data_IF_428302675528
#
_entry.id   IF_428302675528
#
_cell.length_a   1.000
_cell.length_b   1.000
_cell.length_c   1.000
_cell.angle_alpha   90.00
_cell.angle_beta   90.00
_cell.angle_gamma   90.00
#
_symmetry.space_group_name_H-M   'P 1'
#
loop_
_entity.id
_entity.type
_entity.pdbx_description
1 polymer ?
#
# COMPACT_ATOMS: atom_id res chain seq x y z
N UNK A 1 -19.46 -27.87 20.06
CA UNK A 1 -20.53 -27.83 18.37
C UNK A 1 -21.89 -28.27 18.60
N UNK A 2 -22.69 -28.63 19.33
CA UNK A 2 -23.49 -29.01 19.47
C UNK A 2 -24.56 -28.03 20.19
N UNK A 3 -23.95 -26.47 20.97
CA UNK A 3 -25.04 -25.61 21.59
C UNK A 3 -25.23 -24.79 20.46
N UNK A 4 -24.68 -24.43 19.52
CA UNK A 4 -25.32 -23.54 18.41
C UNK A 4 -25.77 -24.40 17.27
N UNK A 5 -25.59 -25.71 16.96
CA UNK A 5 -26.06 -26.78 15.88
C UNK A 5 -27.38 -27.31 16.26
N UNK A 6 -28.77 -27.19 16.29
CA UNK A 6 -29.59 -27.83 17.13
C UNK A 6 -29.62 -29.52 16.15
N UNK A 7 -30.33 -30.73 17.03
CA UNK A 7 -30.07 -31.60 16.56
C UNK A 7 -30.67 -31.89 14.83
N UNK A 8 -29.70 -32.46 14.10
CA UNK A 8 -29.31 -32.83 12.92
C UNK A 8 -31.21 -33.79 12.82
N UNK A 9 -32.38 -33.46 11.62
CA UNK A 9 -32.87 -34.36 11.73
C UNK A 9 -33.22 -34.58 9.67
N UNK A 10 -32.99 -36.05 9.41
CA UNK A 10 -32.84 -36.52 8.14
C UNK A 10 -34.22 -36.28 7.81
N UNK A 11 -34.03 -35.35 6.57
CA UNK A 11 -35.39 -35.28 5.72
C UNK A 11 -35.17 -36.49 4.41
N UNK A 12 -34.43 -37.23 3.94
CA UNK A 12 -34.48 -37.55 2.29
C UNK A 12 -32.70 -37.94 2.69
N UNK A 13 -32.41 -38.89 1.52
CA UNK A 13 -31.41 -39.45 1.15
C UNK A 13 -30.14 -37.99 0.99
N UNK A 14 -29.09 -38.14 1.99
CA UNK A 14 -28.45 -37.34 1.88
C UNK A 14 -28.83 -35.97 2.23
N UNK A 15 -30.39 -35.72 2.53
CA UNK A 15 -30.59 -34.32 3.28
C UNK A 15 -31.00 -34.34 4.33
N UNK A 16 -30.76 -33.65 5.46
CA UNK A 16 -30.70 -32.89 6.58
C UNK A 16 -31.03 -31.35 7.17
N UNK A 17 -31.97 -31.07 7.99
CA UNK A 17 -32.53 -29.97 8.80
C UNK A 17 -31.66 -29.88 9.60
N UNK A 18 -30.83 -28.35 9.71
CA UNK A 18 -30.39 -28.07 11.19
C UNK A 18 -31.12 -27.06 11.80
N UNK A 19 -31.62 -26.73 12.62
CA UNK A 19 -31.97 -25.29 13.26
C UNK A 19 -30.37 -24.58 13.67
N UNK A 20 -30.12 -23.81 13.51
CA UNK A 20 -29.48 -22.63 14.11
C UNK A 20 -29.70 -21.35 14.51
N UNK A 21 -28.80 -21.49 15.50
CA UNK A 21 -28.70 -20.07 16.38
C UNK A 21 -30.23 -19.98 17.23
N UNK A 22 -30.19 -19.44 18.17
CA UNK A 22 -31.68 -19.53 19.46
C UNK A 22 -33.12 -19.02 18.57
N UNK A 23 -33.22 -18.55 17.20
CA UNK A 23 -34.52 -18.07 16.98
C UNK A 23 -34.83 -19.53 15.99
N UNK A 24 -34.24 -20.58 15.99
CA UNK A 24 -34.18 -22.10 15.20
C UNK A 24 -34.32 -21.57 13.79
N UNK A 25 -33.93 -20.97 13.32
CA UNK A 25 -33.43 -20.98 11.67
C UNK A 25 -33.22 -22.12 11.00
N UNK A 26 -34.21 -22.73 9.91
CA UNK A 26 -34.37 -24.06 9.48
C UNK A 26 -33.00 -23.89 8.37
N UNK A 27 -32.11 -24.42 8.51
CA UNK A 27 -31.07 -24.83 7.89
C UNK A 27 -30.81 -26.12 6.85
N UNK A 28 -30.87 -26.14 5.51
CA UNK A 28 -31.05 -27.71 4.92
C UNK A 28 -29.28 -28.14 4.85
N UNK A 29 -28.82 -29.23 4.57
CA UNK A 29 -27.92 -29.80 3.96
C UNK A 29 -28.03 -30.84 3.20
N UNK A 30 -27.85 -30.95 1.74
CA UNK A 30 -27.89 -32.15 0.83
C UNK A 30 -26.18 -32.42 0.52
N UNK A 31 -26.10 -33.85 1.02
CA UNK A 31 -24.83 -34.04 0.71
C UNK A 31 -25.02 -35.48 -0.79
N UNK A 32 -23.73 -34.81 -1.57
CA UNK A 32 -24.35 -35.70 -2.99
C UNK A 32 -22.60 -35.62 -3.56
N UNK A 33 -22.22 -37.51 -3.48
CA UNK A 33 -20.76 -37.64 -4.01
C UNK A 33 -20.08 -36.65 -2.80
N UNK A 34 -19.18 -36.02 -3.24
CA UNK A 34 -18.07 -35.71 -2.75
C UNK A 34 -18.20 -33.85 -2.37
N UNK A 35 -19.36 -33.44 -2.25
CA UNK A 35 -19.90 -32.23 -2.15
C UNK A 35 -21.23 -32.16 -1.30
N UNK A 36 -21.27 -31.24 -0.71
CA UNK A 36 -22.09 -31.00 0.97
C UNK A 36 -22.65 -29.16 0.01
N UNK A 37 -24.04 -29.37 0.19
CA UNK A 37 -24.76 -28.17 -0.29
C UNK A 37 -25.48 -27.63 0.91
N UNK A 38 -25.00 -26.07 1.23
CA UNK A 38 -26.07 -25.13 2.15
C UNK A 38 -26.87 -24.78 2.01
N UNK A 39 -28.11 -24.78 2.50
CA UNK A 39 -28.85 -23.49 2.20
C UNK A 39 -30.45 -22.79 3.22
N UNK A 40 -30.87 -21.83 3.26
CA UNK A 40 -31.96 -21.79 4.20
C UNK A 40 -33.51 -22.03 3.32
N UNK A 41 -33.45 -22.36 2.11
CA UNK A 41 -34.05 -22.96 1.08
C UNK A 41 -34.07 -24.03 0.99
N UNK A 42 -35.25 -25.02 1.22
CA UNK A 42 -34.50 -26.60 0.66
C UNK A 42 -35.13 -26.58 -0.79
N UNK A 43 -36.21 -25.87 -1.74
CA UNK A 43 -35.93 -25.98 -3.03
C UNK A 43 -34.65 -25.74 -3.66
N UNK A 44 -33.95 -24.77 -2.95
CA UNK A 44 -32.24 -24.19 -3.92
C UNK A 44 -31.65 -25.62 -3.63
N UNK A 45 -31.71 -26.85 -3.05
CA UNK A 45 -31.04 -27.64 -2.64
C UNK A 45 -31.39 -28.82 -4.35
N UNK A 46 -32.96 -29.05 -4.51
CA UNK A 46 -33.28 -29.46 -5.61
C UNK A 46 -32.43 -29.37 -6.81
N UNK A 47 -31.82 -27.93 -7.25
CA UNK A 47 -31.35 -27.37 -8.56
C UNK A 47 -29.89 -27.46 -8.44
N UNK A 48 -29.51 -28.24 -7.50
CA UNK A 48 -27.70 -28.07 -7.41
C UNK A 48 -27.35 -29.11 -8.56
N UNK A 49 -26.36 -28.68 -9.28
CA UNK A 49 -25.30 -29.89 -9.93
C UNK A 49 -25.26 -31.38 -9.25
N UNK A 50 -24.92 -32.29 -9.79
CA UNK A 50 -24.33 -33.14 -9.26
C UNK A 50 -22.57 -32.80 -9.01
N UNK A 51 -22.54 -32.02 -10.06
CA UNK A 51 -20.64 -31.69 -9.73
C UNK A 51 -21.18 -29.95 -9.89
N UNK A 52 -20.48 -29.22 -8.55
CA UNK A 52 -20.63 -28.43 -8.87
C UNK A 52 -19.69 -27.43 -9.11
N UNK A 53 -18.52 -27.94 -9.68
CA UNK A 53 -17.14 -27.21 -10.60
C UNK A 53 -17.62 -26.09 -11.72
N UNK A 54 -18.99 -26.71 -12.29
CA UNK A 54 -19.57 -26.04 -13.50
C UNK A 54 -20.22 -24.81 -13.01
N UNK A 55 -20.56 -24.43 -11.44
CA UNK A 55 -21.05 -23.10 -11.02
C UNK A 55 -19.51 -22.31 -10.84
N UNK A 56 -18.51 -23.31 -9.82
CA UNK A 56 -17.37 -22.67 -9.49
C UNK A 56 -16.52 -22.29 -10.48
N UNK A 57 -16.40 -22.63 -11.27
CA UNK A 57 -15.51 -22.10 -13.07
C UNK A 57 -13.95 -22.96 -12.90
N UNK A 58 -13.32 -21.91 -12.78
CA UNK A 58 -11.98 -22.19 -12.67
C UNK A 58 -10.99 -22.11 -10.80
N UNK A 59 -12.06 -21.67 -10.00
CA UNK A 59 -11.58 -21.73 -8.64
C UNK A 59 -10.60 -22.98 -7.87
N UNK A 60 -11.28 -23.99 -8.57
CA UNK A 60 -10.93 -25.13 -8.16
C UNK A 60 -9.08 -25.51 -8.58
N UNK A 61 -9.29 -25.04 -9.60
CA UNK A 61 -7.83 -24.88 -10.12
C UNK A 61 -7.13 -23.87 -9.91
N UNK A 62 -7.46 -22.37 -9.55
CA UNK A 62 -6.58 -21.73 -8.99
C UNK A 62 -6.14 -21.84 -7.86
N UNK A 63 -6.88 -22.00 -6.28
CA UNK A 63 -7.34 -21.89 -5.43
C UNK A 63 -7.42 -23.40 -4.46
N UNK A 64 -6.88 -23.30 -3.60
CA UNK A 64 -6.93 -24.51 -2.35
C UNK A 64 -8.28 -24.03 -1.66
N UNK A 65 -8.17 -22.72 -1.53
CA UNK A 65 -9.48 -22.12 -0.87
C UNK A 65 -9.73 -20.96 -1.38
N UNK A 66 -11.01 -20.75 -1.66
CA UNK A 66 -11.86 -19.59 -1.88
C UNK A 66 -12.97 -19.68 -1.11
N UNK A 67 -13.43 -17.85 -1.63
CA UNK A 67 -14.39 -17.39 -1.11
C UNK A 67 -14.79 -16.67 -2.69
N UNK A 68 -15.90 -16.75 -3.22
CA UNK A 68 -16.68 -16.14 -3.91
C UNK A 68 -18.21 -15.27 -3.23
N UNK A 69 -17.73 -13.93 -3.58
CA UNK A 69 -19.00 -13.13 -3.08
C UNK A 69 -19.81 -12.64 -4.62
N UNK A 70 -20.72 -12.74 -4.81
CA UNK A 70 -21.97 -12.22 -5.66
C UNK A 70 -22.83 -11.19 -5.17
N UNK A 71 -21.87 -9.83 -5.44
CA UNK A 71 -22.21 -8.61 -4.79
C UNK A 71 -23.54 -8.11 -5.72
N UNK A 72 -23.31 -7.91 -7.19
CA UNK A 72 -24.08 -7.73 -8.31
C UNK A 72 -25.81 -8.34 -8.15
N UNK A 73 -25.28 -9.65 -7.67
CA UNK A 73 -26.83 -10.00 -7.06
C UNK A 73 -28.09 -10.10 -5.95
N UNK A 74 -27.29 -8.91 -5.33
CA UNK A 74 -28.38 -8.06 -4.40
C UNK A 74 -29.07 -6.85 -4.94
N UNK A 75 -30.12 -6.08 -4.58
CA UNK A 75 -30.81 -4.87 -5.21
C UNK A 75 -29.88 -4.23 -4.02
N UNK A 76 -29.83 -2.85 -4.79
CA UNK A 76 -29.39 -1.50 -4.69
C UNK A 76 -29.56 -1.91 -2.87
N UNK A 77 -31.27 -1.67 -2.44
CA UNK A 77 -31.33 -1.42 -1.17
C UNK A 77 -30.60 -2.38 0.26
N UNK A 78 -30.48 -4.19 -0.73
CA UNK A 78 -30.32 -4.85 -0.24
C UNK A 78 -28.84 -4.61 0.61
N UNK A 79 -27.87 -4.11 -0.46
CA UNK A 79 -26.63 -3.81 -0.50
C UNK A 79 -26.12 -2.66 0.79
N UNK A 80 -27.12 -1.42 0.14
CA UNK A 80 -26.60 -0.46 1.23
C UNK A 80 -27.57 -0.26 2.42
N UNK A 81 -28.69 -1.44 2.88
CA UNK A 81 -29.05 -2.41 4.69
C UNK A 81 -27.61 -2.94 4.63
N UNK A 82 -27.23 -4.11 3.96
CA UNK A 82 -25.51 -4.38 4.74
C UNK A 82 -24.31 -3.64 4.95
N UNK A 83 -24.52 -2.95 3.99
CA UNK A 83 -23.66 -1.88 4.27
C UNK A 83 -23.58 -0.49 5.82
N UNK A 84 -25.20 -0.69 5.65
CA UNK A 84 -25.08 0.39 6.84
C UNK A 84 -24.61 -0.84 7.92
N UNK A 85 -25.14 -1.95 8.54
CA UNK A 85 -24.63 -2.98 9.24
C UNK A 85 -23.44 -2.62 9.49
N UNK A 86 -22.45 -3.38 8.45
CA UNK A 86 -21.51 -3.08 8.69
C UNK A 86 -20.56 -2.05 9.30
N UNK A 87 -21.16 -0.81 8.18
CA UNK A 87 -20.98 1.05 9.47
C UNK A 87 -21.67 0.99 10.49
N UNK A 88 -22.28 0.37 11.21
CA UNK A 88 -22.92 0.67 12.25
C UNK A 88 -21.59 -0.51 13.11
N UNK A 89 -21.47 -1.50 12.85
CA UNK A 89 -20.40 -2.47 13.67
C UNK A 89 -19.47 -2.07 13.76
N UNK A 90 -18.56 -0.82 12.33
CA UNK A 90 -17.16 -0.63 12.55
C UNK A 90 -17.38 0.92 13.66
N UNK A 91 -18.63 1.75 13.30
CA UNK A 91 -19.01 2.74 14.32
C UNK A 91 -18.48 2.85 15.72
N UNK A 92 -19.20 0.98 16.18
CA UNK A 92 -19.63 0.90 17.52
C UNK A 92 -17.74 0.13 18.36
N UNK A 93 -16.90 0.33 17.21
CA UNK A 93 -15.82 -0.33 17.44
C UNK A 93 -14.45 0.76 17.82
N UNK A 94 -15.06 1.87 17.02
CA UNK A 94 -14.39 3.34 16.94
C UNK A 94 -14.77 4.22 18.18
N UNK A 95 -16.07 3.83 18.44
CA UNK A 95 -16.39 4.70 20.11
C UNK A 95 -14.72 5.04 20.95
N UNK A 96 -14.92 6.08 21.27
CA UNK A 96 -13.94 5.82 22.80
C UNK A 96 -14.33 5.48 23.75
N UNK A 97 -12.98 4.73 24.23
CA UNK A 97 -13.04 3.84 25.93
C UNK A 97 -14.45 5.17 26.72
N UNK A 98 -15.08 4.54 27.35
CA UNK A 98 -15.61 5.30 28.48
C UNK A 98 -15.00 6.28 29.34
N UNK A 99 -14.86 7.55 29.48
CA UNK A 99 -14.48 8.42 30.11
C UNK A 99 -13.17 9.59 29.58
N UNK A 100 -13.29 9.53 28.12
CA UNK A 100 -12.66 10.90 27.43
C UNK A 100 -14.12 11.80 26.99
N UNK A 101 -13.54 12.70 28.42
CA UNK A 101 -14.02 14.08 28.40
C UNK A 101 -13.74 15.62 27.56
N UNK A 102 -14.56 15.62 26.36
CA UNK A 102 -14.55 17.11 26.11
C UNK A 102 -15.45 17.22 25.45
N UNK A 103 -16.96 17.73 25.93
CA UNK A 103 -18.44 17.64 25.19
C UNK A 103 -18.36 18.56 24.09
N UNK A 104 -17.74 19.43 23.57
CA UNK A 104 -17.83 20.68 22.53
C UNK A 104 -16.87 19.85 20.99
N UNK A 105 -15.80 19.75 21.08
CA UNK A 105 -14.92 19.15 20.46
C UNK A 105 -15.49 17.51 20.26
N UNK A 106 -15.51 16.72 20.51
CA UNK A 106 -15.90 15.58 20.34
C UNK A 106 -17.37 14.99 19.86
N UNK A 107 -18.25 16.11 19.92
CA UNK A 107 -19.48 16.30 18.69
C UNK A 107 -19.28 16.61 17.64
N UNK A 108 -18.86 17.54 17.51
CA UNK A 108 -18.37 18.41 15.78
C UNK A 108 -17.30 17.12 15.43
N UNK A 109 -16.41 17.01 16.32
CA UNK A 109 -15.27 15.25 15.65
C UNK A 109 -16.25 14.25 15.35
N UNK A 110 -17.26 13.51 16.52
CA UNK A 110 -18.20 13.05 15.81
C UNK A 110 -19.40 13.07 14.76
N UNK A 111 -19.37 14.17 14.62
CA UNK A 111 -20.77 14.81 13.37
C UNK A 111 -19.40 14.75 11.90
N UNK A 112 -18.19 14.96 11.84
CA UNK A 112 -17.56 14.84 11.05
C UNK A 112 -16.89 13.82 10.53
N UNK A 113 -16.74 12.92 11.70
CA UNK A 113 -16.46 11.42 11.18
C UNK A 113 -17.16 10.09 11.05
N UNK A 114 -18.75 10.44 11.21
CA UNK A 114 -20.04 9.96 11.09
C UNK A 114 -20.36 10.36 9.87
N UNK A 115 -20.01 12.32 9.49
CA UNK A 115 -19.96 12.03 7.66
C UNK A 115 -19.76 11.23 6.58
N UNK A 116 -17.46 11.51 7.49
CA UNK A 116 -17.33 10.96 6.34
C UNK A 116 -17.32 9.22 6.66
N UNK A 117 -17.85 8.50 7.42
CA UNK A 117 -18.12 7.32 7.45
C UNK A 117 -19.40 6.67 6.18
N UNK A 118 -20.39 7.66 6.41
CA UNK A 118 -21.27 7.97 5.58
C UNK A 118 -21.18 7.77 4.29
N UNK A 119 -20.23 8.74 3.66
CA UNK A 119 -19.97 9.20 2.82
C UNK A 119 -18.91 8.02 2.09
N UNK A 120 -18.16 7.09 2.94
CA UNK A 120 -17.94 6.06 2.63
C UNK A 120 -18.01 4.91 2.44
N UNK A 121 -18.79 4.68 3.32
CA UNK A 121 -20.54 3.73 2.77
C UNK A 121 -20.91 3.85 1.20
N UNK A 122 -21.65 4.82 1.63
CA UNK A 122 -21.90 5.23 0.02
C UNK A 122 -21.03 4.92 -1.06
N UNK A 123 -19.74 5.16 -1.19
CA UNK A 123 -18.82 5.07 -2.01
C UNK A 123 -18.77 3.43 -2.32
N UNK A 124 -18.57 2.64 -1.03
CA UNK A 124 -18.35 1.26 -1.02
C UNK A 124 -19.91 0.72 -1.81
N UNK A 125 -21.00 1.16 -1.44
CA UNK A 125 -22.55 0.95 -1.99
C UNK A 125 -22.46 1.25 -3.43
N UNK A 126 -22.03 2.31 -3.97
CA UNK A 126 -22.16 2.30 -5.38
C UNK A 126 -20.52 1.49 -6.16
N UNK A 127 -19.65 1.23 -5.35
CA UNK A 127 -18.46 0.46 -6.15
C UNK A 127 -19.05 -1.17 -6.12
N UNK A 128 -19.90 -1.37 -4.84
CA UNK A 128 -20.15 -2.58 -5.03
C UNK A 128 -21.47 -3.27 -6.06
N UNK A 129 -21.90 -1.95 -6.13
CA UNK A 129 -23.16 -2.19 -7.53
C UNK A 129 -22.40 -2.57 -8.61
N UNK A 130 -21.46 -1.56 -8.65
CA UNK A 130 -20.86 -1.86 -9.75
C UNK A 130 -19.73 -3.31 -10.60
N UNK A 131 -19.37 -4.12 -9.13
CA UNK A 131 -19.27 -5.07 -8.86
C UNK A 131 -20.13 -6.58 -9.67
N UNK A 132 -19.58 -7.34 -10.70
CA UNK A 132 -19.93 -8.90 -10.74
C UNK A 132 -19.54 -9.85 -9.55
N UNK A 133 -18.43 -10.15 -9.04
CA UNK A 133 -17.94 -10.70 -8.33
C UNK A 133 -16.96 -10.39 -7.72
N UNK A 134 -16.62 -10.94 -5.89
CA UNK A 134 -15.19 -10.40 -5.22
C UNK A 134 -14.95 -12.01 -4.90
N UNK A 135 -13.37 -12.33 -5.14
CA UNK A 135 -13.09 -13.60 -4.81
C UNK A 135 -11.84 -12.97 -3.92
N UNK A 136 -11.96 -13.80 -2.82
CA UNK A 136 -10.98 -13.91 -2.00
C UNK A 136 -10.36 -15.39 -1.91
N UNK A 137 -9.21 -15.82 -2.69
CA UNK A 137 -8.33 -16.76 -3.19
C UNK A 137 -6.88 -17.19 -2.18
N UNK A 138 -6.86 -17.82 -1.47
CA UNK A 138 -6.03 -18.76 -1.02
C UNK A 138 -5.50 -19.68 -1.85
N UNK A 139 -4.40 -20.08 -2.22
CA UNK A 139 -3.62 -20.87 -2.46
C UNK A 139 -2.04 -21.45 -2.50
N UNK A 140 -1.53 -22.54 -1.70
CA UNK A 140 0.13 -23.15 -1.49
C UNK A 140 0.26 -23.70 -2.90
N UNK A 141 1.32 -22.99 -3.71
CA UNK A 141 1.90 -23.76 -4.67
C UNK A 141 3.18 -24.20 -4.52
N UNK A 142 2.88 -25.70 -4.42
CA UNK A 142 4.33 -26.86 -3.73
C UNK A 142 4.93 -26.58 -4.55
N UNK A 143 5.18 -26.19 -6.19
CA UNK A 143 6.17 -26.23 -7.05
C UNK A 143 7.25 -24.94 -7.15
N UNK A 144 6.39 -23.89 -6.78
CA UNK A 144 7.02 -22.66 -6.34
C UNK A 144 7.85 -22.78 -5.38
N UNK A 145 7.11 -23.38 -3.62
CA UNK A 145 7.15 -23.17 -2.73
C UNK A 145 7.11 -21.91 -1.83
N UNK A 146 5.79 -21.46 -2.36
CA UNK A 146 4.77 -19.52 -2.04
C UNK A 146 3.54 -20.07 -1.91
N UNK A 147 2.97 -18.91 -1.14
CA UNK A 147 1.56 -19.04 -0.82
C UNK A 147 1.30 -17.66 -1.48
N UNK A 148 -0.05 -17.69 -2.44
CA UNK A 148 -0.34 -16.26 -2.67
C UNK A 148 -1.95 -16.47 -2.14
N UNK A 149 -2.47 -14.67 -1.78
CA UNK A 149 -3.64 -14.80 -1.22
C UNK A 149 -4.27 -13.82 -2.22
N UNK A 150 -5.14 -13.72 -2.73
CA UNK A 150 -5.55 -13.43 -4.04
C UNK A 150 -7.01 -12.67 -3.38
N UNK A 151 -7.25 -11.14 -3.63
CA UNK A 151 -8.52 -10.12 -3.97
C UNK A 151 -8.45 -10.10 -5.09
N UNK A 152 -9.60 -11.07 -6.09
CA UNK A 152 -9.96 -10.38 -7.49
C UNK A 152 -11.19 -9.58 -7.65
N UNK A 153 -11.48 -8.60 -7.84
CA UNK A 153 -12.56 -7.63 -8.44
C UNK A 153 -12.99 -7.90 -9.45
N UNK A 154 -13.73 -8.24 -10.14
CA UNK A 154 -14.34 -7.89 -11.46
C UNK A 154 -15.81 -6.73 -11.61
N UNK A 155 -15.46 -5.95 -12.27
CA UNK A 155 -16.66 -5.20 -12.69
C UNK A 155 -17.58 -5.62 -13.80
N UNK A 156 -18.75 -4.95 -13.87
CA UNK A 156 -19.81 -5.54 -14.70
C UNK A 156 -19.31 -4.64 -15.88
N UNK A 157 -19.38 -5.44 -17.34
CA UNK A 157 -19.00 -4.82 -18.26
C UNK A 157 -18.74 -3.72 -18.63
N UNK A 158 -19.71 -3.16 -18.46
CA UNK A 158 -20.54 -1.05 -18.91
C UNK A 158 -20.36 -0.42 -17.69
N UNK A 159 -19.87 -0.77 -16.72
CA UNK A 159 -20.12 -0.22 -15.58
C UNK A 159 -18.68 1.19 -15.75
N UNK A 160 -19.13 2.09 -14.93
CA UNK A 160 -17.74 3.37 -14.76
C UNK A 160 -16.31 2.49 -14.10
N UNK A 161 -16.90 1.45 -12.93
CA UNK A 161 -15.24 0.93 -12.36
C UNK A 161 -14.49 0.13 -13.77
N UNK A 162 -15.56 -0.46 -14.64
CA UNK A 162 -14.79 -1.39 -15.75
C UNK A 162 -14.17 -0.43 -16.33
N UNK A 163 -14.56 0.77 -16.40
CA UNK A 163 -13.85 1.30 -17.51
C UNK A 163 -12.57 2.42 -16.82
N UNK A 164 -12.77 2.33 -15.50
CA UNK A 164 -11.46 2.80 -14.49
C UNK A 164 -9.99 1.86 -14.63
N UNK A 165 -10.80 0.61 -14.33
CA UNK A 165 -10.25 -0.74 -14.18
C UNK A 165 -9.21 -1.05 -15.79
N UNK A 166 -9.80 -0.71 -16.84
CA UNK A 166 -9.15 -0.42 -17.75
C UNK A 166 -8.03 0.28 -18.39
N UNK A 167 -7.93 1.20 -17.56
CA UNK A 167 -6.88 2.22 -17.69
C UNK A 167 -5.39 2.14 -17.10
N UNK A 168 -6.23 1.10 -16.11
CA UNK A 168 -4.74 0.69 -15.77
C UNK A 168 -4.15 -0.42 -16.23
N UNK A 169 -4.43 -1.10 -17.10
CA UNK A 169 -3.91 -2.00 -17.89
C UNK A 169 -2.66 -1.67 -18.99
N UNK A 170 -2.86 -0.11 -19.00
CA UNK A 170 -1.62 0.50 -20.55
C UNK A 170 -0.61 1.28 -19.20
N UNK A 171 -0.58 0.97 -18.16
CA UNK A 171 0.28 1.97 -16.83
C UNK A 171 2.07 0.83 -17.20
N UNK A 172 2.49 2.20 -17.61
CA UNK A 172 4.09 2.43 -18.00
C UNK A 172 4.65 2.69 -17.10
N UNK A 173 6.06 2.87 -16.90
CA UNK A 173 6.79 3.32 -15.97
C UNK A 173 8.03 3.69 -16.68
N UNK A 174 9.03 4.95 -16.08
CA UNK A 174 9.98 5.65 -16.67
C UNK A 174 11.03 4.96 -15.18
N UNK A 175 10.37 4.24 -14.50
CA UNK A 175 11.29 4.71 -13.33
C UNK A 175 11.53 2.72 -12.65
N UNK A 176 11.39 1.74 -14.12
CA UNK A 176 11.04 0.38 -13.81
C UNK A 176 12.79 -0.49 -12.95
N UNK A 177 13.76 0.57 -13.00
CA UNK A 177 15.20 0.09 -12.56
C UNK A 177 15.18 0.12 -11.05
N UNK A 178 13.48 0.78 -10.12
CA UNK A 178 13.56 1.11 -8.76
C UNK A 178 13.28 -0.68 -8.42
N UNK A 179 13.19 -1.40 -9.37
CA UNK A 179 12.62 -3.06 -8.85
C UNK A 179 14.17 -3.74 -8.83
N UNK A 180 14.33 -3.92 -7.22
CA UNK A 180 15.68 -4.47 -7.38
C UNK A 180 15.42 -5.85 -5.73
N UNK A 181 15.98 -7.11 -6.45
CA UNK A 181 15.89 -8.21 -5.42
C UNK A 181 16.75 -8.28 -4.76
N UNK A 182 17.41 -7.36 -4.20
CA UNK A 182 18.44 -7.35 -3.11
C UNK A 182 17.98 -6.26 -2.34
N UNK A 183 17.20 -5.57 -2.50
CA UNK A 183 16.57 -4.71 -1.56
C UNK A 183 15.56 -5.03 -0.35
N UNK A 184 15.94 -4.33 0.88
CA UNK A 184 15.05 -4.76 1.61
C UNK A 184 13.66 -4.46 1.39
N UNK A 185 13.85 -3.34 0.75
CA UNK A 185 12.40 -2.55 0.05
C UNK A 185 12.41 -2.18 -1.16
N UNK A 186 11.60 -2.76 -2.15
CA UNK A 186 11.53 -2.03 -3.60
C UNK A 186 10.32 -2.09 -4.09
N UNK A 187 9.86 -1.31 -4.77
CA UNK A 187 8.70 -1.10 -5.97
C UNK A 187 8.70 -0.33 -6.56
N UNK A 188 7.48 -0.43 -7.70
CA UNK A 188 7.29 0.61 -8.34
C UNK A 188 5.42 0.86 -8.45
N UNK A 189 4.97 1.69 -8.76
CA UNK A 189 3.47 1.89 -8.57
C UNK A 189 3.33 3.09 -9.97
N UNK A 190 2.48 2.47 -11.30
CA UNK A 190 1.95 3.27 -12.30
C UNK A 190 0.75 3.34 -12.49
N UNK A 191 0.60 4.39 -13.51
CA UNK A 191 -0.76 4.24 -13.59
C UNK A 191 -1.52 5.52 -14.06
N UNK A 192 -2.70 5.95 -14.11
CA UNK A 192 -3.58 6.46 -14.43
C UNK A 192 -4.53 7.21 -13.15
N UNK A 193 -4.40 8.69 -12.81
CA UNK A 193 -5.62 8.62 -11.58
C UNK A 193 -7.12 9.48 -12.51
N UNK A 194 -8.10 8.78 -12.02
CA UNK A 194 -9.77 9.15 -12.51
C UNK A 194 -9.58 10.32 -12.38
N UNK A 195 -10.25 11.38 -13.38
CA UNK A 195 -10.63 12.49 -13.87
C UNK A 195 -11.08 13.11 -12.46
N UNK A 196 -12.14 12.72 -11.97
CA UNK A 196 -12.59 13.27 -10.76
C UNK A 196 -11.26 13.04 -9.58
N UNK A 197 -10.92 12.27 -9.36
CA UNK A 197 -9.80 12.20 -8.46
C UNK A 197 -8.42 13.28 -8.37
N UNK A 198 -8.36 13.73 -10.25
CA UNK A 198 -7.17 14.50 -10.38
C UNK A 198 -7.37 16.40 -10.18
N UNK A 199 -9.43 16.04 -10.57
CA UNK A 199 -9.62 17.74 -10.11
C UNK A 199 -9.79 17.99 -8.90
N UNK A 200 -10.23 16.63 -7.88
CA UNK A 200 -10.51 17.03 -6.52
C UNK A 200 -8.59 17.44 -5.61
N UNK A 201 -7.61 16.89 -6.66
CA UNK A 201 -6.01 16.97 -6.30
C UNK A 201 -5.89 18.15 -6.40
N UNK A 202 -6.02 18.80 -7.68
CA UNK A 202 -6.26 19.78 -8.05
C UNK A 202 -6.52 20.77 -6.97
N UNK A 203 -7.78 21.17 -7.05
CA UNK A 203 -8.38 21.88 -6.00
C UNK A 203 -7.75 22.53 -4.56
N UNK A 204 -7.50 21.06 -4.10
CA UNK A 204 -6.38 20.94 -2.74
C UNK A 204 -5.25 21.25 -3.36
N UNK A 205 -4.14 21.01 -3.71
CA UNK A 205 -3.47 21.63 -4.75
C UNK A 205 -3.04 23.28 -4.52
N UNK A 206 -3.96 23.68 -5.42
CA UNK A 206 -4.27 25.32 -5.39
C UNK A 206 -4.94 25.91 -3.63
N UNK A 207 -5.82 24.98 -2.77
CA UNK A 207 -6.01 25.36 -1.42
C UNK A 207 -4.63 25.31 -0.91
N UNK A 208 -3.64 24.63 -0.80
CA UNK A 208 -2.39 24.22 0.26
C UNK A 208 -1.29 25.34 -0.62
N UNK A 209 -1.46 25.92 -1.45
CA UNK A 209 -0.52 27.06 -2.55
C UNK A 209 -1.01 28.05 -1.58
N UNK A 210 -2.36 28.37 -2.10
CA UNK A 210 -3.36 29.77 -1.12
C UNK A 210 -2.97 29.67 0.00
N UNK A 211 -2.69 28.76 1.07
CA UNK A 211 -2.30 29.08 2.21
C UNK A 211 -0.65 29.01 2.69
N UNK A 212 0.04 28.79 2.13
CA UNK A 212 1.69 29.18 2.26
C UNK A 212 1.83 30.54 1.34
N UNK A 213 1.17 30.62 0.27
CA UNK A 213 1.53 32.30 0.05
C UNK A 213 1.09 33.10 1.03
N UNK A 214 -0.19 33.15 1.99
CA UNK A 214 -0.63 33.82 2.86
C UNK A 214 0.60 33.71 3.83
N UNK A 215 1.06 32.74 4.35
CA UNK A 215 1.93 32.01 5.76
C UNK A 215 3.27 33.23 4.69
N UNK A 216 3.69 33.27 3.78
CA UNK A 216 4.98 33.85 3.35
C UNK A 216 4.96 35.35 3.22
N UNK A 217 3.39 35.83 3.22
CA UNK A 217 3.06 37.03 3.05
C UNK A 217 3.03 37.76 4.76
N UNK A 218 2.51 37.01 5.54
CA UNK A 218 2.61 37.24 7.20
C UNK A 218 3.87 37.28 7.65
N UNK A 219 4.82 36.43 7.05
CA UNK A 219 6.35 36.42 7.98
C UNK A 219 7.36 37.42 7.24
N UNK A 220 7.82 37.27 8.73
CA UNK A 220 9.21 38.61 9.03
C UNK A 220 10.12 38.27 7.77
N UNK A 221 9.98 38.66 6.72
CA UNK A 221 11.23 38.51 5.66
C UNK A 221 11.26 39.37 5.01
N UNK A 222 11.97 39.78 4.61
CA UNK A 222 12.88 40.32 3.59
C UNK A 222 12.26 40.79 2.51
N UNK A 223 11.76 41.82 1.92
CA UNK A 223 10.99 42.07 0.64
C UNK A 223 11.51 41.58 -0.58
N UNK A 224 13.21 41.21 -0.91
CA UNK A 224 13.73 39.82 -1.47
C UNK A 224 13.20 38.28 -1.63
N UNK A 225 13.46 38.21 -0.19
CA UNK A 225 13.23 36.70 0.16
C UNK A 225 11.96 36.11 0.07
N UNK A 226 11.20 37.68 0.88
CA UNK A 226 9.73 36.94 0.30
C UNK A 226 9.36 37.00 -1.13
N UNK A 227 9.89 37.66 -2.19
CA UNK A 227 9.55 37.37 -3.75
C UNK A 227 10.45 36.47 -3.89
N UNK A 228 11.19 36.15 -3.55
CA UNK A 228 12.02 34.41 -4.00
C UNK A 228 10.97 33.10 -2.85
N UNK A 229 10.74 33.38 -1.84
CA UNK A 229 9.72 32.24 -1.66
C UNK A 229 8.30 32.09 -2.27
N UNK A 230 7.64 33.47 -2.71
CA UNK A 230 6.36 32.89 -3.62
C UNK A 230 6.88 32.99 -4.68
N UNK A 231 8.02 32.70 -5.76
CA UNK A 231 8.63 32.88 -7.40
C UNK A 231 8.56 30.83 -6.82
N UNK A 232 9.64 30.36 -5.96
CA UNK A 232 9.59 28.83 -5.10
C UNK A 232 8.91 28.04 -4.93
N UNK A 233 7.11 28.75 -4.17
CA UNK A 233 5.96 28.07 -4.17
C UNK A 233 5.33 27.94 -5.36
N UNK A 234 5.07 29.10 -6.13
CA UNK A 234 4.72 29.26 -7.24
C UNK A 234 5.17 28.55 -7.99
N UNK A 235 6.44 27.96 -8.24
CA UNK A 235 6.62 27.02 -9.07
C UNK A 235 6.69 25.34 -9.04
N UNK A 236 6.98 25.05 -7.46
CA UNK A 236 6.58 23.50 -7.12
C UNK A 236 5.21 23.37 -6.99
N UNK A 237 4.10 24.76 -7.10
CA UNK A 237 2.31 24.18 -7.21
C UNK A 237 2.69 23.75 -8.49
N UNK A 238 3.27 24.73 -9.43
CA UNK A 238 3.10 24.17 -11.06
C UNK A 238 3.54 23.15 -11.65
N UNK A 239 4.72 22.65 -10.87
CA UNK A 239 4.83 21.51 -11.44
C UNK A 239 4.03 19.98 -10.73
N UNK A 240 3.92 20.42 -9.92
CA UNK A 240 2.90 19.60 -9.26
C UNK A 240 1.17 19.57 -9.72
N UNK A 241 0.64 20.64 -10.22
CA UNK A 241 -0.64 21.28 -10.79
C UNK A 241 -0.56 20.59 -12.17
N UNK A 242 0.71 20.40 -12.92
CA UNK A 242 0.68 19.83 -14.45
C UNK A 242 0.67 18.67 -14.37
N UNK A 243 1.99 17.66 -13.09
CA UNK A 243 1.51 16.09 -12.68
C UNK A 243 -0.11 15.61 -12.39
N UNK A 244 -0.74 16.75 -12.05
CA UNK A 244 -2.01 15.92 -11.85
C UNK A 244 -2.86 16.05 -12.93
N UNK A 245 -2.35 17.08 -13.89
CA UNK A 245 -3.73 17.17 -15.30
C UNK A 245 -3.45 16.12 -16.16
N UNK A 246 -1.93 15.91 -16.45
CA UNK A 246 -1.27 14.49 -16.95
C UNK A 246 -1.77 13.39 -16.39
N UNK A 247 -2.51 13.64 -15.34
CA UNK A 247 -3.18 12.43 -14.46
C UNK A 247 -2.01 11.14 -14.73
N UNK A 248 -0.99 10.85 -14.92
CA UNK A 248 -0.12 10.04 -14.48
C UNK A 248 0.91 9.92 -13.39
N UNK A 249 0.48 8.69 -12.94
CA UNK A 249 0.75 8.20 -11.73
C UNK A 249 2.63 7.59 -11.64
N UNK A 250 3.71 7.62 -11.80
CA UNK A 250 4.81 6.89 -11.72
C UNK A 250 5.78 6.55 -10.83
N UNK A 251 5.89 6.10 -10.05
CA UNK A 251 6.95 6.28 -9.44
C UNK A 251 7.87 4.83 -8.70
N UNK A 252 8.43 4.90 -7.87
CA UNK A 252 9.50 4.02 -8.06
C UNK A 252 10.53 4.15 -6.30
N UNK A 253 10.36 3.17 -5.27
CA UNK A 253 10.94 2.96 -4.38
C UNK A 253 11.80 2.08 -4.34
N UNK A 254 13.59 2.19 -3.65
CA UNK A 254 14.31 1.33 -3.25
C UNK A 254 14.81 1.36 -1.77
N UNK A 255 14.76 0.85 -1.58
CA UNK A 255 15.60 0.32 0.27
C UNK A 255 16.42 -0.61 0.69
N UNK A 256 17.90 -0.02 0.80
CA UNK A 256 18.62 -0.77 1.25
C UNK A 256 18.87 -1.02 2.56
N UNK A 257 18.95 -2.35 3.09
CA UNK A 257 18.90 -2.09 4.72
C UNK A 257 19.95 -3.29 5.08
N UNK A 258 21.18 -2.98 5.85
CA UNK A 258 21.84 -3.97 6.48
C UNK A 258 22.10 -3.74 8.39
N UNK A 259 22.81 -4.16 9.25
CA UNK A 259 22.82 -3.76 10.40
C UNK A 259 23.70 -2.33 10.53
N UNK A 260 24.74 -2.44 9.17
CA UNK A 260 26.11 -1.36 9.17
C UNK A 260 25.70 -0.15 8.37
N UNK A 261 24.37 -0.36 7.29
CA UNK A 261 24.30 0.50 6.33
C UNK A 261 22.68 0.79 6.42
N UNK A 262 22.23 1.86 5.80
CA UNK A 262 21.07 2.15 5.77
C UNK A 262 20.61 3.07 4.33
N UNK A 263 19.50 2.98 3.29
CA UNK A 263 19.90 3.81 2.29
C UNK A 263 18.36 3.67 1.50
N UNK A 264 17.57 4.70 1.47
CA UNK A 264 16.39 5.04 0.93
C UNK A 264 16.37 5.60 0.04
N UNK A 265 16.06 5.49 -1.60
CA UNK A 265 16.06 6.00 -2.65
C UNK A 265 14.37 6.29 -3.13
N UNK A 266 14.55 7.34 -3.75
CA UNK A 266 12.84 6.65 -4.67
C UNK A 266 13.12 8.12 -6.05
N UNK A 267 12.01 7.18 -6.63
CA UNK A 267 11.88 8.89 -7.95
C UNK A 267 10.50 8.50 -7.68
N UNK A 268 10.13 9.78 -8.96
CA UNK A 268 9.02 10.35 -9.26
C UNK A 268 8.27 10.99 -10.26
N UNK A 269 7.97 10.10 -11.41
CA UNK A 269 7.75 10.79 -12.69
C UNK A 269 7.03 12.20 -12.53
N UNK A 270 7.24 13.19 -12.87
CA UNK A 270 6.67 14.76 -12.78
C UNK A 270 7.02 15.40 -14.41
N UNK A 271 5.64 16.21 -14.32
CA UNK A 271 5.92 16.61 -15.51
C UNK A 271 6.25 18.43 -15.26
N UNK A 272 7.51 18.66 -16.05
CA UNK A 272 8.25 20.22 -16.60
C UNK A 272 9.41 19.87 -14.64
N UNK A 273 9.63 18.75 -14.88
CA UNK A 273 10.66 18.58 -13.50
C UNK A 273 11.38 19.53 -13.24
N UNK A 274 12.46 19.65 -14.38
CA UNK A 274 13.10 20.99 -14.41
C UNK A 274 13.16 22.21 -13.63
N UNK A 275 11.78 22.45 -13.52
CA UNK A 275 11.58 24.11 -12.91
C UNK A 275 11.87 23.66 -11.36
N UNK A 276 11.73 22.76 -10.74
CA UNK A 276 12.19 22.14 -9.98
C UNK A 276 13.81 23.00 -9.28
N UNK A 277 14.86 23.07 -9.99
CA UNK A 277 15.85 23.22 -9.30
C UNK A 277 15.93 24.91 -8.84
N UNK A 278 15.17 25.78 -9.30
CA UNK A 278 14.88 26.95 -8.97
C UNK A 278 14.63 26.88 -7.22
N UNK A 279 13.44 25.67 -7.10
CA UNK A 279 13.18 25.53 -5.62
C UNK A 279 14.03 25.16 -4.83
N UNK A 280 14.93 24.24 -5.31
CA UNK A 280 16.12 23.72 -4.82
C UNK A 280 17.00 24.62 -4.30
N UNK A 281 17.03 25.47 -5.44
CA UNK A 281 18.47 26.33 -5.04
C UNK A 281 18.47 27.49 -4.23
N UNK A 282 16.54 28.02 -3.78
CA UNK A 282 16.04 29.10 -3.26
C UNK A 282 16.06 28.13 -1.59
N UNK A 283 15.85 26.83 -1.52
CA UNK A 283 15.66 26.58 0.06
C UNK A 283 17.10 26.12 0.72
N UNK A 284 17.94 25.78 -0.44
CA UNK A 284 19.45 26.20 -0.26
C UNK A 284 20.19 27.32 0.08
N UNK A 285 19.39 28.10 -0.75
CA UNK A 285 20.50 29.33 -0.33
C UNK A 285 20.00 29.91 1.17
N UNK A 286 18.06 29.90 1.45
CA UNK A 286 17.77 29.85 2.74
C UNK A 286 18.02 29.75 4.07
N UNK A 287 18.69 28.08 3.66
CA UNK A 287 19.35 27.53 4.35
C UNK A 287 20.42 27.99 5.31
N UNK A 288 21.03 27.99 3.67
CA UNK A 288 22.06 28.57 4.06
C UNK A 288 22.27 30.30 4.88
N UNK A 289 21.68 31.46 4.48
CA UNK A 289 21.69 32.20 5.36
C UNK A 289 21.58 32.42 6.61
N UNK A 290 19.73 31.53 7.24
CA UNK A 290 19.27 31.22 8.33
C UNK A 290 20.31 30.91 9.13
N UNK A 291 21.12 29.67 8.58
CA UNK A 291 22.06 29.24 9.50
C UNK A 291 23.47 28.91 8.49
N UNK A 292 24.36 29.82 8.38
CA UNK A 292 25.58 29.45 8.03
C UNK A 292 26.32 28.58 7.82
N UNK A 293 26.35 27.86 9.26
CA UNK A 293 27.04 26.76 9.37
C UNK A 293 26.77 25.46 8.52
N UNK A 294 25.38 25.45 8.03
CA UNK A 294 25.22 24.95 6.69
C UNK A 294 25.18 24.89 5.79
N UNK A 295 26.27 25.95 5.11
CA UNK A 295 26.57 26.06 3.62
C UNK A 295 27.78 25.11 3.79
N UNK A 296 28.55 24.60 4.36
CA UNK A 296 29.66 23.43 3.90
C UNK A 296 28.77 22.03 3.78
N UNK A 297 27.82 21.96 3.65
CA UNK A 297 26.30 20.61 4.04
C UNK A 297 25.95 20.83 2.62
N UNK A 298 25.70 21.77 2.19
CA UNK A 298 25.16 22.03 0.66
C UNK A 298 25.85 22.15 -0.60
N UNK A 299 25.97 20.98 -1.41
CA UNK A 299 26.38 20.97 -2.68
C UNK A 299 25.57 21.21 -3.89
N UNK A 300 25.13 22.43 -4.38
CA UNK A 300 24.60 22.30 -5.61
C UNK A 300 25.39 22.27 -6.72
N UNK A 301 24.32 21.32 -7.82
CA UNK A 301 25.39 20.42 -9.14
C UNK A 301 26.61 19.64 -8.90
N UNK A 302 26.49 19.06 -7.39
CA UNK A 302 26.95 18.09 -7.25
C UNK A 302 27.72 16.92 -7.81
N UNK A 303 26.65 16.89 -8.87
CA UNK A 303 27.22 15.62 -9.88
C UNK A 303 25.72 16.46 -11.28
N UNK A 304 26.01 15.80 -12.55
CA UNK A 304 25.14 15.31 -13.20
C UNK A 304 25.25 13.90 -14.13
N UNK A 305 24.58 13.31 -14.10
CA UNK A 305 24.38 11.90 -14.77
C UNK A 305 23.10 11.92 -15.45
N UNK A 306 23.16 11.11 -16.86
CA UNK A 306 21.95 11.12 -17.78
C UNK A 306 21.15 12.04 -17.99
N UNK A 307 21.52 13.24 -17.86
CA UNK A 307 20.48 14.77 -18.31
C UNK A 307 19.50 14.54 -16.38
N UNK A 308 19.94 14.31 -15.23
CA UNK A 308 19.48 14.43 -14.21
C UNK A 308 20.84 15.46 -13.51
N UNK A 309 20.34 16.70 -12.72
CA UNK A 309 21.52 16.76 -11.98
C UNK A 309 21.09 16.74 -10.57
N UNK A 310 22.29 16.74 -9.69
CA UNK A 310 22.03 15.77 -8.65
C UNK A 310 22.81 17.06 -7.41
N UNK A 311 21.94 17.31 -6.69
CA UNK A 311 21.97 18.55 -5.47
C UNK A 311 22.54 16.83 -4.09
N UNK A 312 23.60 17.37 -3.43
CA UNK A 312 23.96 17.02 -2.30
C UNK A 312 23.51 17.65 -1.01
N UNK A 313 23.16 17.18 0.26
CA UNK A 313 23.06 17.97 1.56
C UNK A 313 23.78 16.82 2.80
N UNK A 314 25.00 16.96 3.48
CA UNK A 314 25.37 16.11 4.11
C UNK A 314 25.26 16.71 5.95
N UNK A 315 23.49 16.21 6.08
CA UNK A 315 24.27 17.07 7.77
C UNK A 315 24.50 16.48 8.29
N UNK A 316 25.47 16.50 9.37
CA UNK A 316 26.13 16.11 10.67
C UNK A 316 25.16 15.28 11.43
N UNK A 317 25.12 14.10 12.19
CA UNK A 317 24.18 13.67 13.38
C UNK A 317 25.09 14.65 14.30
N UNK A 318 24.12 14.70 15.37
CA UNK A 318 24.47 16.11 16.30
C UNK A 318 24.78 14.81 18.17
N UNK A 319 25.82 15.27 18.34
CA UNK A 319 26.49 14.31 19.37
C UNK A 319 25.60 14.32 20.52
N UNK A 320 24.63 14.98 20.52
CA UNK A 320 23.21 14.47 21.61
C UNK A 320 22.23 14.20 20.99
N UNK A 321 22.39 13.76 20.24
CA UNK A 321 21.31 12.97 19.36
C UNK A 321 21.01 11.67 20.01
N UNK A 322 19.44 11.81 20.22
CA UNK A 322 18.89 10.19 21.04
C UNK A 322 19.46 9.13 19.95
N UNK A 323 20.21 7.74 20.14
CA UNK A 323 20.87 7.06 20.13
C UNK A 323 21.49 7.17 18.64
N UNK A 324 22.25 8.17 18.73
CA UNK A 324 23.74 8.58 18.18
C UNK A 324 24.16 7.08 17.82
N UNK A 325 24.86 6.29 18.54
CA UNK A 325 25.19 5.44 18.08
C UNK A 325 24.85 4.47 17.09
N UNK A 326 23.47 4.47 17.10
CA UNK A 326 22.60 3.98 16.03
C UNK A 326 22.30 4.09 14.71
N UNK A 327 22.13 5.53 14.69
CA UNK A 327 22.31 6.38 13.57
C UNK A 327 23.18 6.77 12.74
N UNK A 328 24.49 6.40 13.85
CA UNK A 328 25.74 6.65 13.03
C UNK A 328 26.47 5.51 12.36
N UNK A 329 25.64 4.05 12.97
CA UNK A 329 26.43 2.91 12.71
C UNK A 329 25.62 3.02 10.92
N UNK A 330 23.96 3.35 10.84
CA UNK A 330 23.75 3.45 9.68
C UNK A 330 23.61 4.43 8.29
N UNK A 331 23.81 5.09 9.02
CA UNK A 331 24.46 6.54 7.86
C UNK A 331 25.08 7.30 8.34
N UNK A 332 26.34 6.63 8.60
CA UNK A 332 27.71 7.55 9.19
C UNK A 332 27.83 8.49 10.12
N UNK A 333 28.91 9.43 10.24
CA UNK A 333 28.75 10.51 10.58
C UNK A 333 28.14 11.93 10.25
N UNK A 334 27.69 11.11 9.34
CA UNK A 334 26.83 12.43 8.75
C UNK A 334 25.27 11.72 7.60
N UNK A 335 24.51 12.74 7.78
CA UNK A 335 23.29 11.51 7.08
C UNK A 335 23.09 12.35 5.70
N UNK A 336 23.91 11.65 4.89
CA UNK A 336 23.92 12.38 3.13
C UNK A 336 21.81 12.28 2.83
N UNK A 337 21.91 13.21 1.89
CA UNK A 337 20.68 13.86 1.46
C UNK A 337 20.91 13.79 -0.43
N UNK A 338 20.10 13.28 -0.97
CA UNK A 338 20.47 13.82 -2.13
C UNK A 338 19.01 13.66 -2.99
N UNK A 339 19.43 14.70 -3.81
CA UNK A 339 18.12 15.77 -5.03
C UNK A 339 18.28 15.40 -6.10
N UNK A 340 17.74 14.79 -6.99
CA UNK A 340 17.64 14.93 -8.45
C UNK A 340 16.82 15.33 -9.25
N UNK A 341 17.32 16.13 -10.21
CA UNK A 341 15.99 16.79 -10.99
C UNK A 341 16.64 16.28 -12.82
N UNK A 342 15.56 15.95 -13.28
CA UNK A 342 15.75 15.68 -14.42
C UNK A 342 14.94 16.15 -15.41
N UNK A 343 14.65 16.47 -16.28
CA UNK A 343 12.98 16.57 -17.13
C UNK A 343 11.99 16.17 -16.81
N UNK A 344 11.89 14.97 -16.71
CA UNK A 344 10.31 14.55 -16.89
C UNK A 344 9.95 13.53 -15.49
N UNK A 345 11.50 13.70 -14.27
CA UNK A 345 11.47 13.15 -12.98
C UNK A 345 12.15 13.78 -11.84
N UNK A 346 11.79 13.63 -10.75
CA UNK A 346 12.53 14.03 -9.36
C UNK A 346 13.59 12.82 -9.13
N UNK A 347 14.00 12.43 -8.68
CA UNK A 347 14.81 11.46 -7.36
C UNK A 347 14.90 12.12 -6.42
N UNK A 348 14.80 11.21 -5.24
CA UNK A 348 15.49 11.74 -3.93
C UNK A 348 16.32 10.41 -3.16
N UNK A 349 17.31 10.56 -2.34
CA UNK A 349 17.58 9.50 -1.28
C UNK A 349 18.29 10.11 -0.09
N UNK A 350 17.94 9.41 0.67
CA UNK A 350 18.44 9.59 1.90
C UNK A 350 19.16 8.27 2.83
N UNK A 351 20.63 8.31 3.27
CA UNK A 351 21.34 7.28 3.73
C UNK A 351 22.91 7.10 2.91
N UNK A 352 23.51 6.36 3.59
CA UNK A 352 24.99 5.75 2.54
C UNK A 352 24.34 5.17 0.86
N UNK A 353 25.22 6.11 0.44
CA UNK A 353 25.22 5.56 -0.90
C UNK A 353 24.47 6.22 -2.23
N UNK A 354 23.56 6.47 -1.59
CA UNK A 354 21.58 7.15 -2.30
C UNK A 354 22.26 7.62 -4.18
N UNK A 355 23.69 8.31 -3.76
CA UNK A 355 23.62 8.68 -5.34
C UNK A 355 24.06 7.68 -6.19
N UNK A 356 24.89 7.10 -5.76
CA UNK A 356 24.96 5.77 -6.60
C UNK A 356 23.69 4.66 -6.97
N UNK A 357 23.10 4.61 -5.69
CA UNK A 357 21.47 3.81 -5.98
C UNK A 357 20.95 4.27 -6.59
N UNK A 358 20.90 5.94 -6.52
CA UNK A 358 20.02 6.79 -7.64
C UNK A 358 20.40 5.94 -9.44
N UNK A 359 21.91 6.67 -9.52
CA UNK A 359 22.38 6.00 -10.63
C UNK A 359 22.22 4.94 -11.49
N UNK A 360 22.47 4.18 -10.21
CA UNK A 360 22.03 2.52 -11.05
C UNK A 360 20.47 1.99 -11.09
N UNK A 361 19.65 2.44 -10.54
CA UNK A 361 18.10 2.78 -10.84
C UNK A 361 17.66 3.32 -12.02
N UNK A 362 18.58 4.95 -12.47
CA UNK A 362 18.50 5.58 -13.80
C UNK A 362 18.71 4.44 -15.01
N UNK A 363 19.69 3.91 -14.32
CA UNK A 363 20.65 2.97 -15.82
C UNK A 363 19.59 1.78 -16.25
N UNK A 364 18.92 1.19 -15.31
CA UNK A 364 18.26 -0.13 -15.32
C UNK A 364 17.10 0.34 -15.53
N UNK A 365 16.31 1.36 -15.47
CA UNK A 365 15.12 2.14 -15.91
C UNK A 365 15.22 2.93 -17.60
N UNK A 366 16.35 2.70 -17.92
CA UNK A 366 16.88 2.81 -18.99
C UNK A 366 16.86 1.85 -20.61
N UNK A 367 17.47 0.31 -19.06
CA UNK A 367 17.15 -0.72 -20.36
C UNK A 367 15.80 -1.35 -19.99
N UNK A 368 14.89 -0.51 -19.37
CA UNK A 368 13.70 -1.24 -19.26
C UNK A 368 12.54 -0.48 -19.96
N UNK A 369 12.57 0.59 -20.91
CA UNK A 369 11.88 1.59 -20.83
C UNK A 369 10.60 0.87 -21.86
N UNK A 370 9.05 1.55 -21.94
CA UNK A 370 8.22 1.22 -22.52
C UNK A 370 7.51 -0.18 -22.37
N UNK A 371 8.20 -1.13 -21.78
CA UNK A 371 7.70 -1.91 -21.04
C UNK A 371 6.68 -1.92 -19.97
N UNK A 372 5.16 -2.73 -20.54
CA UNK A 372 3.86 -2.88 -19.83
C UNK A 372 4.66 -2.85 -18.44
N UNK A 373 3.81 -2.50 -17.57
CA UNK A 373 4.05 -2.40 -15.84
C UNK A 373 2.95 -2.94 -14.99
N UNK A 374 2.55 -3.78 -14.32
CA UNK A 374 1.98 -4.21 -13.06
C UNK A 374 1.68 -2.75 -12.46
N UNK A 375 0.84 -2.35 -12.45
CA UNK A 375 0.11 -0.71 -11.63
C UNK A 375 0.89 -0.33 -10.09
N UNK A 376 1.04 -1.77 -9.81
CA UNK A 376 2.17 -1.56 -7.95
C UNK A 376 2.43 -3.08 -7.74
N UNK A 377 3.85 -3.27 -8.02
CA UNK A 377 4.57 -4.41 -7.64
C UNK A 377 5.46 -3.35 -6.29
N UNK A 378 5.17 -4.34 -5.47
CA UNK A 378 5.94 -3.55 -3.85
C UNK A 378 6.67 -4.83 -3.38
N UNK A 379 7.90 -5.51 -2.86
CA UNK A 379 8.23 -6.51 -2.27
C UNK A 379 9.23 -5.87 -1.08
N UNK A 380 8.92 -6.59 0.25
CA UNK A 380 9.70 -6.64 1.30
C UNK A 380 10.54 -7.68 1.78
N UNK A 381 11.39 -7.64 1.84
CA UNK A 381 12.57 -8.76 1.93
C UNK A 381 12.98 -9.15 3.58
N UNK A 382 11.94 -9.61 4.19
CA UNK A 382 11.93 -9.76 5.89
C UNK A 382 13.42 -10.22 6.67
N UNK A 383 14.46 -10.87 6.24
CA UNK A 383 15.75 -10.81 6.67
C UNK A 383 16.31 -9.80 6.73
N UNK A 384 17.03 -9.42 5.72
CA UNK A 384 17.97 -8.02 6.35
C UNK A 384 16.55 -6.80 7.15
N UNK A 385 15.57 -6.49 7.21
CA UNK A 385 14.88 -6.43 8.13
C UNK A 385 15.05 -6.58 9.56
N UNK A 386 14.73 -8.11 10.29
CA UNK A 386 14.96 -8.79 11.14
C UNK A 386 16.48 -8.67 11.48
N UNK A 387 17.58 -8.88 10.49
CA UNK A 387 18.98 -8.43 10.82
C UNK A 387 19.36 -6.86 11.51
N UNK A 388 18.50 -6.26 10.77
CA UNK A 388 18.47 -5.14 11.84
C UNK A 388 18.13 -4.52 12.64
N UNK A 389 17.05 -4.73 13.26
CA UNK A 389 16.47 -5.12 14.62
C UNK A 389 16.98 -5.89 15.43
N UNK A 390 17.81 -7.20 15.07
CA UNK A 390 18.40 -7.96 16.03
C UNK A 390 19.63 -7.40 16.24
N UNK A 391 20.38 -6.64 15.54
CA UNK A 391 21.67 -5.54 16.33
C UNK A 391 21.29 -4.03 16.80
N UNK A 392 20.21 -3.48 16.35
CA UNK A 392 20.19 -1.83 16.53
C UNK A 392 18.60 -1.94 17.13
N UNK A 393 18.05 -2.59 17.02
CA UNK A 393 16.66 -2.65 17.74
C UNK A 393 16.41 -2.38 19.20
N UNK A 394 15.33 -2.06 19.58
CA UNK A 394 15.19 -2.23 21.56
C UNK A 394 15.69 -3.32 21.93
N UNK A 395 16.11 -3.27 23.18
CA UNK A 395 16.49 -4.26 23.65
C UNK A 395 14.89 -5.66 23.39
N UNK A 396 13.93 -5.47 24.21
CA UNK A 396 12.32 -6.38 24.09
C UNK A 396 12.43 -6.78 22.55
N UNK A 397 12.84 -6.31 21.46
CA UNK A 397 12.51 -7.06 20.20
C UNK A 397 13.57 -7.52 19.73
N UNK A 398 15.30 -7.77 20.23
CA UNK A 398 16.19 -8.46 19.39
C UNK A 398 16.24 -10.05 19.81
N UNK A 399 15.64 -10.19 20.69
CA UNK A 399 15.53 -11.82 21.07
C UNK A 399 14.77 -12.15 19.37
N UNK A 400 13.74 -12.11 19.68
CA UNK A 400 11.92 -12.18 18.65
C UNK A 400 12.88 -12.01 16.93
N UNK A 401 13.41 -11.19 17.46
CA UNK A 401 14.03 -10.43 15.60
C UNK A 401 15.15 -11.34 15.60
N UNK A 402 16.29 -12.13 16.21
CA UNK A 402 16.96 -12.94 16.22
C UNK A 402 17.04 -14.20 15.72
N UNK A 403 15.62 -15.02 16.13
CA UNK A 403 15.16 -16.21 15.72
C UNK A 403 14.40 -15.77 14.05
N UNK A 404 13.72 -15.12 13.84
CA UNK A 404 12.81 -14.67 12.98
C UNK A 404 14.31 -14.25 12.02
N UNK A 405 15.29 -13.71 12.06
CA UNK A 405 16.42 -13.37 11.26
C UNK A 405 17.21 -14.77 11.22
N UNK A 406 17.83 -15.82 11.54
CA UNK A 406 18.20 -17.27 11.80
C UNK A 406 16.88 -18.24 11.06
N UNK A 407 16.09 -17.99 11.06
CA UNK A 407 14.96 -19.13 10.56
C UNK A 407 15.07 -18.52 8.73
N UNK A 408 14.77 -17.35 8.53
CA UNK A 408 15.47 -16.70 7.15
C UNK A 408 16.41 -16.93 6.44
N UNK A 409 17.78 -17.32 7.20
CA UNK A 409 18.78 -17.49 6.70
C UNK A 409 19.04 -18.63 6.01
N UNK A 410 18.10 -20.01 6.58
CA UNK A 410 18.08 -21.07 5.96
C UNK A 410 17.68 -21.40 4.65
N UNK A 411 16.71 -20.25 4.12
CA UNK A 411 15.99 -20.21 3.08
C UNK A 411 16.53 -19.34 2.31
N UNK A 412 17.74 -19.49 1.73
CA UNK A 412 18.12 -18.09 0.96
C UNK A 412 17.10 -17.79 -0.26
N UNK A 413 16.87 -16.80 -0.58
CA UNK A 413 16.01 -15.90 -1.69
C UNK A 413 14.59 -16.50 -1.38
N UNK A 414 14.38 -16.91 -0.28
CA UNK A 414 12.78 -17.33 0.36
C UNK A 414 12.19 -16.26 1.45
N UNK A 415 12.74 -15.21 1.57
CA UNK A 415 12.42 -14.45 2.58
C UNK A 415 11.85 -12.66 2.15
N UNK A 416 10.85 -13.02 0.89
CA UNK A 416 10.07 -11.99 0.27
C UNK A 416 8.83 -12.48 0.42
N UNK A 417 8.09 -11.10 0.97
CA UNK A 417 6.84 -10.41 1.08
C UNK A 417 5.99 -9.83 -0.69
N UNK A 418 5.58 -10.10 -1.17
CA UNK A 418 4.84 -9.43 -2.58
C UNK A 418 3.63 -9.30 -2.86
N UNK A 419 3.28 -7.40 -2.73
CA UNK A 419 2.22 -6.84 -3.26
C UNK A 419 2.25 -7.18 -4.72
N UNK A 420 1.53 -7.62 -5.45
CA UNK A 420 1.53 -7.44 -6.91
C UNK A 420 0.19 -6.86 -7.45
N UNK A 421 -0.27 -6.39 -8.02
CA UNK A 421 -1.40 -5.50 -8.12
C UNK A 421 -1.47 -5.61 -10.13
N UNK A 422 -2.72 -6.49 -10.76
CA UNK A 422 -2.87 -7.05 -12.05
C UNK A 422 -4.09 -6.53 -12.53
N UNK A 423 -4.34 -5.90 -13.32
CA UNK A 423 -5.06 -5.50 -13.88
C UNK A 423 -5.70 -6.91 -14.78
N UNK A 424 -7.38 -6.80 -15.03
CA UNK A 424 -7.76 -8.52 -15.94
C UNK A 424 -9.06 -7.19 -17.07
N UNK A 425 -8.99 -8.14 -17.68
CA UNK A 425 -10.35 -7.84 -18.96
C UNK A 425 -11.35 -7.01 -18.23
N UNK A 426 -11.88 -7.15 -17.18
CA UNK A 426 -13.09 -6.58 -16.67
C UNK A 426 -12.98 -6.06 -14.85
N UNK A 427 -11.95 -6.40 -14.44
CA UNK A 427 -11.21 -6.21 -12.97
C UNK A 427 -9.81 -6.13 -12.60
N UNK A 428 -9.94 -6.59 -11.19
CA UNK A 428 -7.86 -6.16 -10.91
C UNK A 428 -7.77 -7.40 -9.61
N UNK A 429 -6.21 -7.72 -10.23
CA UNK A 429 -6.24 -8.96 -9.04
C UNK A 429 -5.03 -8.40 -7.94
N UNK A 430 -5.44 -8.31 -7.11
CA UNK A 430 -4.48 -8.00 -5.78
C UNK A 430 -3.72 -9.16 -5.12
N UNK A 431 -2.50 -9.50 -5.40
CA UNK A 431 -2.13 -10.71 -4.74
C UNK A 431 -1.07 -10.21 -4.24
N UNK A 432 -1.01 -10.86 -2.91
CA UNK A 432 -0.34 -10.84 -1.62
C UNK A 432 0.53 -12.16 -1.31
N UNK A 433 1.48 -12.48 -2.31
CA UNK A 433 2.85 -13.29 -2.16
C UNK A 433 3.54 -13.54 -0.94
N UNK A 434 3.96 -14.69 -0.33
CA UNK A 434 5.20 -14.86 0.39
C UNK A 434 5.70 -16.05 0.02
N UNK A 435 6.98 -16.22 0.15
CA UNK A 435 8.24 -17.23 0.11
C UNK A 435 8.18 -18.24 0.80
N UNK A 436 8.71 -19.12 1.12
CA UNK A 436 8.74 -20.66 1.49
C UNK A 436 9.46 -20.01 2.88
N UNK A 437 10.87 -19.34 2.92
CA UNK A 437 11.35 -18.70 4.40
C UNK A 437 10.09 -18.05 5.19
N UNK A 438 9.23 -17.19 4.50
CA UNK A 438 8.34 -16.50 5.04
C UNK A 438 7.31 -17.68 5.96
N UNK A 439 6.32 -18.64 4.82
CA UNK A 439 5.76 -19.87 5.08
C UNK A 439 6.03 -20.59 6.15
N UNK A 440 7.90 -21.07 6.31
CA UNK A 440 8.10 -21.62 7.09
C UNK A 440 7.93 -21.01 8.95
N UNK A 441 8.32 -19.60 8.67
CA UNK A 441 8.65 -18.82 9.83
C UNK A 441 7.40 -18.40 10.47
N UNK A 442 5.66 -18.34 9.32
CA UNK A 442 4.72 -18.29 10.03
C UNK A 442 4.53 -19.62 10.77
N UNK A 443 4.46 -20.87 10.39
CA UNK A 443 4.14 -22.04 10.82
C UNK A 443 4.68 -22.45 12.40
N UNK A 444 6.40 -21.86 12.39
CA UNK A 444 6.98 -21.75 13.25
C UNK A 444 6.44 -20.82 14.36
N UNK A 445 6.10 -19.77 14.49
CA UNK A 445 5.56 -18.36 15.16
C UNK A 445 4.08 -19.05 16.07
N UNK A 446 3.05 -19.70 15.26
CA UNK A 446 2.26 -20.30 15.72
C UNK A 446 1.85 -21.49 16.11
N UNK A 447 3.47 -22.04 16.02
CA UNK A 447 3.46 -23.40 17.26
C UNK A 447 4.27 -22.82 18.56
N UNK A 448 4.70 -22.02 18.94
CA UNK A 448 4.92 -21.10 19.91
C UNK A 448 3.82 -21.24 21.05
N UNK A 449 3.85 -22.09 21.94
CA UNK A 449 2.71 -22.06 23.09
C UNK A 449 3.42 -20.70 23.36
N UNK A 450 1.69 -19.78 23.86
CA UNK A 450 1.66 -18.47 24.69
C UNK A 450 2.01 -18.37 25.76
N UNK A 451 2.31 -19.43 26.57
CA UNK A 451 3.50 -19.45 27.77
C UNK A 451 4.21 -19.07 28.04
N UNK A 452 5.13 -18.37 27.00
CA UNK A 452 6.56 -18.34 27.04
C UNK A 452 6.95 -16.61 26.78
N UNK A 453 5.71 -16.02 26.39
CA UNK A 453 6.17 -14.77 26.23
C UNK A 453 5.44 -13.67 27.26
N UNK A 454 5.62 -14.28 28.71
CA UNK A 454 5.23 -12.94 29.83
C UNK A 454 7.24 -12.81 30.04
#
# INVERSE_FOLDING_TARGET
MEPQLGRPRKLDDGLWQFALGPEAASVYLLAKGEWVFFSQRRSVLATVPGNPASLLGTLPKQYDLAVRLLPGNLSAAQLEALLTQIGQSLESWLQPPDGASDLQSADLQSAVTRQAVRRTLQFLAAFAADLEQVVLGFSLDEGSARAYLDVVMTAKPTSQTARQLAELRSSKTELAGFRSREAALTGIFAGKLPEAKAAALEAMLEDVKNILLRDVASADLSEEDRKAARKAIGQLFTVLQQTVRQRQVDGGIIGLLTPERATLAAGVGLSEAERLEDVVKFLADTLRQRRPETADWIKLHAQQYRGVNFHTISLPIEASAAERHKLTTLFGERLEVVVGIGQQAAYFSVGRDGLEVLKQAIDRSAAEQHKGVPPVDLTLSLRPVAETVAALGHPEDRGLARLIADELKKTPGGDQITLLVTPTAFGIRYRLEAEQGVLRLAARMMSVPAEKTK
#
